data_IF_238236276696
#
_entry.id   IF_238236276696
#
_cell.length_a   1.000
_cell.length_b   1.000
_cell.length_c   1.000
_cell.angle_alpha   90.00
_cell.angle_beta   90.00
_cell.angle_gamma   90.00
#
_symmetry.space_group_name_H-M   'P 1'
#
loop_
_entity.id
_entity.type
_entity.pdbx_description
1 polymer ?
#
# COMPACT_ATOMS: atom_id res chain seq x y z
N UNK A 1 15.44 -5.88 -16.41
CA UNK A 1 13.89 -5.37 -15.80
C UNK A 1 13.29 -5.80 -16.40
N UNK A 2 12.65 -6.26 -15.78
CA UNK A 2 11.37 -7.47 -16.18
C UNK A 2 10.24 -7.19 -17.09
N UNK A 3 10.28 -7.96 -18.12
CA UNK A 3 8.68 -7.77 -18.74
C UNK A 3 7.50 -7.07 -18.10
N UNK A 4 7.32 -7.26 -17.01
CA UNK A 4 6.46 -6.92 -16.38
C UNK A 4 6.18 -5.28 -15.48
N UNK A 5 7.66 -5.48 -15.25
CA UNK A 5 7.92 -3.77 -14.56
C UNK A 5 7.76 -2.89 -15.53
N UNK A 6 8.31 -3.17 -17.34
CA UNK A 6 7.79 -1.82 -17.85
C UNK A 6 6.66 -1.60 -18.20
N UNK A 7 5.78 -3.31 -17.65
CA UNK A 7 4.36 -2.87 -18.09
C UNK A 7 3.16 -1.99 -17.57
N UNK A 8 4.00 -2.14 -16.03
CA UNK A 8 3.36 -1.32 -14.73
C UNK A 8 4.42 0.07 -15.12
N UNK A 9 4.96 0.45 -15.43
CA UNK A 9 5.86 1.94 -15.75
C UNK A 9 4.63 2.53 -16.64
N UNK A 10 4.57 1.61 -17.54
CA UNK A 10 3.31 2.13 -18.91
C UNK A 10 1.90 2.70 -18.41
N UNK A 11 1.61 1.85 -17.67
CA UNK A 11 0.85 2.06 -16.93
C UNK A 11 0.20 3.02 -15.76
N UNK A 12 1.60 3.16 -15.36
CA UNK A 12 1.59 4.70 -14.18
C UNK A 12 1.49 5.84 -15.00
N UNK A 13 2.57 6.07 -15.92
CA UNK A 13 2.24 7.21 -17.38
C UNK A 13 1.24 7.15 -18.13
N UNK A 14 0.14 6.51 -18.14
CA UNK A 14 -1.12 7.08 -18.41
C UNK A 14 -2.11 6.82 -17.50
N UNK A 15 -2.06 6.27 -16.26
CA UNK A 15 -2.65 6.99 -15.05
C UNK A 15 -2.62 8.92 -14.54
N UNK A 16 -1.15 8.97 -14.67
CA UNK A 16 -0.80 10.42 -14.82
C UNK A 16 -1.38 11.30 -15.68
N UNK A 17 -1.50 10.94 -17.04
CA UNK A 17 -1.68 11.17 -18.06
C UNK A 17 -3.44 11.83 -17.83
N UNK A 18 -4.82 10.45 -17.67
CA UNK A 18 -5.77 10.89 -17.09
C UNK A 18 -5.74 11.62 -15.90
N UNK A 19 -5.23 11.65 -15.15
CA UNK A 19 -5.12 12.67 -13.93
C UNK A 19 -4.99 14.12 -14.01
N UNK A 20 -4.09 14.36 -15.06
CA UNK A 20 -4.11 15.68 -15.92
C UNK A 20 -5.11 16.12 -16.63
N UNK A 21 -5.88 15.56 -17.68
CA UNK A 21 -7.11 15.61 -18.46
C UNK A 21 -8.55 15.55 -17.42
N UNK A 22 -8.27 15.04 -16.38
CA UNK A 22 -9.44 15.23 -15.39
C UNK A 22 -8.99 16.55 -14.65
N UNK A 23 -8.14 16.45 -14.02
CA UNK A 23 -7.53 17.86 -13.50
C UNK A 23 -8.06 19.34 -14.37
N UNK A 24 -7.64 19.25 -15.83
CA UNK A 24 -7.95 20.41 -16.48
C UNK A 24 -9.04 20.03 -16.74
N UNK A 25 -10.34 19.17 -17.15
CA UNK A 25 -11.88 19.62 -17.26
C UNK A 25 -12.05 19.68 -15.93
N UNK A 26 -12.22 19.89 -14.96
CA UNK A 26 -12.81 20.17 -13.54
C UNK A 26 -11.99 21.93 -13.44
N UNK A 27 -11.13 22.03 -13.94
CA UNK A 27 -10.77 23.70 -14.09
C UNK A 27 -11.82 24.34 -15.34
N UNK A 28 -11.83 23.48 -16.17
CA UNK A 28 -12.69 24.44 -17.33
C UNK A 28 -14.15 24.29 -16.60
N UNK A 29 -14.94 23.15 -16.37
CA UNK A 29 -16.52 23.03 -15.35
C UNK A 29 -16.45 24.09 -14.66
N UNK A 30 -15.06 24.98 -13.59
CA UNK A 30 -15.13 25.57 -13.02
C UNK A 30 -15.39 27.12 -13.23
N UNK A 31 -14.71 27.38 -14.60
CA UNK A 31 -14.48 28.59 -15.00
C UNK A 31 -15.60 28.82 -15.98
N UNK A 32 -16.46 28.51 -15.94
CA UNK A 32 -18.30 28.65 -16.64
C UNK A 32 -17.89 28.81 -18.02
N UNK A 33 -16.65 28.56 -19.06
CA UNK A 33 -16.29 28.60 -20.26
C UNK A 33 -16.94 27.41 -20.99
N UNK A 34 -18.27 26.65 -20.85
CA UNK A 34 -18.73 25.65 -20.85
C UNK A 34 -19.84 25.62 -22.43
N UNK A 35 -19.43 25.03 -23.54
CA UNK A 35 -19.61 24.34 -24.54
C UNK A 35 -20.35 23.35 -24.08
N UNK A 36 -21.65 22.77 -23.79
CA UNK A 36 -21.99 21.37 -23.58
C UNK A 36 -21.30 20.41 -24.47
N UNK A 37 -21.42 20.73 -26.04
CA UNK A 37 -20.55 19.53 -26.78
C UNK A 37 -19.10 19.81 -26.16
N UNK A 38 -18.52 20.41 -25.69
CA UNK A 38 -16.78 19.80 -24.95
C UNK A 38 -17.28 19.32 -24.02
N UNK A 39 -18.21 19.67 -22.97
CA UNK A 39 -17.98 18.87 -21.77
C UNK A 39 -18.70 16.97 -22.11
N UNK A 40 -18.96 16.65 -23.39
CA UNK A 40 -19.38 15.60 -23.90
C UNK A 40 -18.27 15.25 -24.64
N UNK A 41 -17.80 15.86 -25.37
CA UNK A 41 -16.29 15.42 -25.64
C UNK A 41 -15.34 14.80 -24.80
N UNK A 42 -14.88 15.69 -23.80
CA UNK A 42 -14.04 15.40 -22.64
C UNK A 42 -14.76 13.86 -21.57
N UNK A 43 -16.01 13.88 -21.36
CA UNK A 43 -16.41 12.77 -20.82
C UNK A 43 -16.37 11.91 -21.82
N UNK A 44 -16.38 11.74 -23.06
CA UNK A 44 -16.21 10.20 -23.25
C UNK A 44 -14.68 10.24 -23.91
N UNK A 45 -14.05 11.48 -23.88
CA UNK A 45 -12.24 10.96 -23.69
C UNK A 45 -12.25 10.38 -21.94
N UNK A 46 -12.34 10.85 -21.49
CA UNK A 46 -12.06 10.20 -20.05
C UNK A 46 -12.21 9.30 -19.77
N UNK A 47 -13.91 8.75 -19.76
CA UNK A 47 -14.13 7.49 -20.39
C UNK A 47 -13.37 6.29 -21.20
N UNK A 48 -13.13 6.47 -22.44
CA UNK A 48 -12.16 5.79 -23.16
C UNK A 48 -11.17 5.29 -22.66
N UNK A 49 -10.38 6.83 -21.78
CA UNK A 49 -9.15 5.97 -21.51
C UNK A 49 -8.99 5.52 -19.93
N UNK A 50 -10.17 5.56 -19.33
CA UNK A 50 -10.36 4.43 -18.32
C UNK A 50 -10.71 2.94 -18.70
N UNK A 51 -11.37 3.16 -19.44
CA UNK A 51 -11.96 1.62 -19.94
C UNK A 51 -10.34 0.92 -20.69
N UNK A 52 -9.82 1.68 -21.27
CA UNK A 52 -8.28 0.99 -22.12
C UNK A 52 -7.21 1.00 -21.20
N UNK A 53 -7.05 1.79 -19.90
CA UNK A 53 -6.37 1.39 -18.98
C UNK A 53 -7.20 -0.38 -17.72
N UNK A 54 -8.09 0.13 -17.34
CA UNK A 54 -8.22 -1.26 -16.90
C UNK A 54 -8.43 -2.40 -17.72
N UNK A 55 -8.85 -2.21 -18.75
CA UNK A 55 -8.15 -3.31 -19.59
C UNK A 55 -7.09 -3.70 -20.14
N UNK A 56 -5.76 -3.01 -19.78
CA UNK A 56 -4.57 -3.39 -19.78
C UNK A 56 -4.39 -3.55 -18.56
N UNK A 57 -5.05 -3.27 -17.41
CA UNK A 57 -4.36 -3.89 -16.15
C UNK A 57 -4.92 -5.52 -16.28
N UNK A 58 -6.08 -5.60 -16.21
CA UNK A 58 -6.59 -6.76 -16.52
C UNK A 58 -5.63 -7.93 -17.46
N UNK A 59 -5.38 -7.40 -18.74
CA UNK A 59 -4.64 -8.04 -19.65
C UNK A 59 -3.15 -8.43 -18.58
N UNK A 60 -2.65 -8.10 -17.89
CA UNK A 60 -1.46 -8.14 -17.81
C UNK A 60 -1.03 -9.71 -16.83
N UNK A 61 -2.28 -10.08 -16.34
CA UNK A 61 -2.27 -11.69 -16.12
C UNK A 61 -1.67 -11.47 -14.51
N UNK A 62 -1.13 -9.93 -14.04
CA UNK A 62 -1.58 -9.79 -12.37
C UNK A 62 -2.30 -11.11 -11.45
N UNK A 63 -1.57 -11.91 -10.86
CA UNK A 63 -2.11 -12.87 -9.85
C UNK A 63 -2.97 -11.57 -9.16
N UNK A 64 -4.17 -11.80 -8.50
CA UNK A 64 -5.10 -11.28 -8.25
C UNK A 64 -4.53 -10.67 -6.59
N UNK A 65 -3.87 -9.46 -7.01
CA UNK A 65 -3.35 -8.44 -5.70
C UNK A 65 -3.83 -9.18 -4.29
N UNK A 66 -5.05 -9.17 -3.87
CA UNK A 66 -5.43 -9.66 -2.47
C UNK A 66 -4.80 -11.14 -1.65
N UNK A 67 -4.30 -12.22 -3.34
CA UNK A 67 -3.65 -13.46 -2.99
C UNK A 67 -2.30 -13.53 -2.44
N UNK A 68 -1.72 -12.29 -3.23
CA UNK A 68 0.03 -12.02 -2.84
C UNK A 68 0.15 -11.31 -1.36
N UNK A 69 0.79 -12.56 -0.73
CA UNK A 69 1.67 -11.75 0.57
C UNK A 69 2.07 -10.68 0.55
N UNK A 70 0.93 -10.09 0.87
CA UNK A 70 1.61 -8.30 0.86
C UNK A 70 3.14 -8.25 1.74
N UNK A 71 4.00 -8.10 1.75
CA UNK A 71 4.99 -7.99 2.83
C UNK A 71 5.70 -6.51 2.90
N UNK A 72 6.00 -6.10 3.62
CA UNK A 72 6.32 -4.43 3.65
C UNK A 72 7.75 -4.48 3.24
N UNK A 73 7.80 -3.70 1.67
CA UNK A 73 9.32 -3.50 1.55
C UNK A 73 9.84 -2.69 2.18
N UNK A 74 9.79 -1.81 2.75
CA UNK A 74 10.13 -0.96 3.74
C UNK A 74 9.08 -0.99 5.13
N UNK A 75 9.70 -1.30 6.27
CA UNK A 75 9.55 -0.85 7.73
C UNK A 75 10.02 -0.06 8.17
N UNK A 76 9.55 1.37 8.13
CA UNK A 76 9.69 2.59 9.36
C UNK A 76 10.18 2.60 10.39
N UNK A 77 11.22 2.21 11.18
CA UNK A 77 11.30 2.65 12.76
C UNK A 77 10.81 3.25 13.28
N UNK A 78 10.93 4.50 12.71
CA UNK A 78 10.44 5.63 13.30
C UNK A 78 9.26 5.78 13.35
N UNK A 79 8.55 6.60 14.52
CA UNK A 79 7.20 6.71 14.54
C UNK A 79 6.51 7.75 13.83
N UNK A 80 5.62 7.40 12.49
CA UNK A 80 5.01 8.77 12.28
C UNK A 80 4.43 9.50 12.64
N UNK A 81 4.58 10.94 13.17
CA UNK A 81 4.46 11.81 13.77
C UNK A 81 2.93 12.36 13.47
N UNK A 82 2.54 12.43 11.99
CA UNK A 82 1.41 12.62 11.18
C UNK A 82 0.47 11.15 12.14
N UNK A 83 0.82 10.28 11.31
CA UNK A 83 -0.41 9.42 12.61
C UNK A 83 -0.64 8.71 14.35
N UNK A 84 0.84 9.47 14.93
CA UNK A 84 0.36 9.62 15.66
C UNK A 84 -0.78 10.49 16.50
N UNK A 85 -0.64 11.89 15.36
CA UNK A 85 -1.81 12.62 15.89
C UNK A 85 -2.90 12.47 15.84
N UNK A 86 -2.92 11.72 14.67
CA UNK A 86 -4.42 11.33 13.64
C UNK A 86 -5.29 10.00 14.98
N UNK A 87 -4.22 9.15 15.28
CA UNK A 87 -4.68 8.09 16.50
C UNK A 87 -4.75 8.31 17.71
N UNK A 88 -4.30 9.80 18.08
CA UNK A 88 -4.21 10.15 19.35
C UNK A 88 -3.62 8.98 20.02
N UNK A 89 -2.25 8.54 19.94
CA UNK A 89 -1.41 7.38 20.24
C UNK A 89 -2.21 6.31 20.35
N UNK A 90 -3.14 6.09 20.06
CA UNK A 90 -3.68 4.64 20.37
C UNK A 90 -3.11 3.37 19.60
N UNK A 91 -2.42 3.70 18.82
CA UNK A 91 -1.62 2.77 17.67
C UNK A 91 -0.47 2.05 18.47
N UNK A 92 -0.12 2.74 19.45
CA UNK A 92 1.11 2.19 20.29
C UNK A 92 0.49 1.51 21.56
N UNK A 93 -0.71 1.79 21.38
CA UNK A 93 -1.34 1.05 23.05
C UNK A 93 -1.81 -1.03 21.63
N UNK A 94 -1.15 -0.80 20.70
CA UNK A 94 -1.37 -2.25 19.81
C UNK A 94 -0.25 -2.91 19.93
N UNK A 95 0.53 -2.87 21.25
CA UNK A 95 1.88 -3.92 21.30
C UNK A 95 0.77 -5.25 21.49
N UNK A 96 2.31 -6.58 20.34
CA UNK A 96 1.72 -7.19 20.70
C UNK A 96 1.73 -8.26 21.99
N UNK A 97 2.11 -7.86 22.98
CA UNK A 97 2.35 -8.06 24.25
C UNK A 97 0.57 -7.35 25.01
N UNK A 98 -0.27 -7.36 24.79
CA UNK A 98 -1.52 -6.69 25.05
C UNK A 98 -2.54 -7.32 24.04
N UNK A 99 -2.36 -7.85 22.90
CA UNK A 99 -2.88 -8.33 21.84
C UNK A 99 -3.86 -9.93 22.60
N UNK A 100 -5.09 -10.32 22.30
CA UNK A 100 -5.50 -11.35 22.35
C UNK A 100 -4.45 -12.48 21.42
N UNK A 101 -4.16 -13.52 21.80
CA UNK A 101 -2.97 -14.38 21.47
C UNK A 101 -4.04 -14.77 19.59
N UNK A 102 -5.00 -15.21 20.18
CA UNK A 102 -5.79 -14.99 18.28
C UNK A 102 -5.68 -14.24 17.37
N UNK A 103 -5.17 -12.77 17.60
CA UNK A 103 -4.84 -11.90 16.88
C UNK A 103 -3.42 -11.34 16.91
N UNK A 104 -2.52 -12.62 17.11
CA UNK A 104 -0.97 -12.04 17.60
C UNK A 104 -0.53 -12.35 16.41
N UNK A 105 0.49 -11.94 15.96
CA UNK A 105 1.39 -12.43 14.16
C UNK A 105 2.64 -12.63 14.58
N UNK A 106 3.23 -12.65 15.97
CA UNK A 106 4.19 -13.52 16.19
C UNK A 106 3.95 -15.00 16.24
N UNK A 107 5.26 -15.45 15.61
CA UNK A 107 5.23 -17.01 15.98
C UNK A 107 5.13 -17.75 17.18
N UNK A 108 3.85 -19.30 17.05
CA UNK A 108 3.36 -20.04 17.75
C UNK A 108 3.73 -20.07 19.09
N UNK A 109 2.67 -19.50 19.75
CA UNK A 109 2.90 -18.97 21.21
C UNK A 109 3.11 -19.61 22.36
N UNK A 110 3.10 -21.44 21.67
CA UNK A 110 3.37 -22.58 22.44
C UNK A 110 4.75 -22.83 22.24
N UNK A 111 5.66 -22.37 21.54
CA UNK A 111 6.71 -22.19 21.28
C UNK A 111 7.99 -21.09 21.83
N UNK A 112 7.21 -20.06 22.02
CA UNK A 112 7.53 -19.28 23.01
C UNK A 112 7.55 -19.35 24.27
N UNK A 113 6.61 -19.84 24.94
CA UNK A 113 6.21 -20.79 26.20
C UNK A 113 7.02 -21.81 26.69
N UNK A 114 7.75 -22.45 25.67
CA UNK A 114 8.70 -23.30 25.65
C UNK A 114 9.62 -22.80 26.25
N UNK A 115 10.51 -21.65 25.39
CA UNK A 115 11.28 -21.10 25.42
C UNK A 115 11.73 -20.64 26.74
N UNK A 116 10.25 -19.80 27.26
CA UNK A 116 10.41 -18.75 28.62
C UNK A 116 10.53 -20.26 29.68
N UNK A 117 10.27 -20.95 29.52
CA UNK A 117 10.18 -22.18 30.28
C UNK A 117 11.41 -23.11 30.79
N UNK A 118 12.32 -22.65 29.33
CA UNK A 118 13.74 -23.17 29.45
C UNK A 118 15.16 -22.70 29.98
N UNK A 119 14.50 -20.93 30.44
CA UNK A 119 15.43 -20.07 30.89
C UNK A 119 16.10 -19.88 29.90
N UNK A 120 16.52 -19.96 28.51
CA UNK A 120 17.00 -19.24 27.48
C UNK A 120 17.84 -17.86 27.47
N UNK A 121 18.66 -17.54 28.32
CA UNK A 121 19.28 -16.62 28.58
C UNK A 121 20.54 -16.18 27.42
N UNK A 122 20.46 -15.21 26.78
CA UNK A 122 21.25 -14.62 25.20
C UNK A 122 22.46 -14.19 25.74
N UNK A 123 22.04 -13.74 27.09
CA UNK A 123 23.23 -13.27 27.28
C UNK A 123 24.21 -14.03 27.16
N UNK A 124 24.40 -15.44 27.77
CA UNK A 124 25.79 -16.10 27.99
C UNK A 124 26.51 -16.78 26.71
N UNK A 125 25.98 -16.04 25.47
CA UNK A 125 26.22 -16.03 24.09
C UNK A 125 27.48 -14.78 23.87
N UNK A 126 27.26 -13.88 24.24
CA UNK A 126 28.22 -12.45 24.25
C UNK A 126 29.26 -12.82 24.82
N UNK A 127 29.73 -13.37 25.91
CA UNK A 127 30.96 -13.08 26.71
C UNK A 127 31.76 -14.86 27.02
N UNK A 128 31.55 -15.02 25.70
CA UNK A 128 32.65 -15.95 25.17
C UNK A 128 33.80 -16.09 24.53
N UNK A 129 33.91 -14.83 23.69
CA UNK A 129 35.13 -14.32 22.90
C UNK A 129 36.21 -13.70 23.63
N UNK A 130 36.40 -13.77 24.55
CA UNK A 130 37.83 -13.17 25.55
C UNK A 130 38.73 -13.95 25.85
#
# INVERSE_FOLDING_TARGET
>A
MNSSEKYLIISIARLQELQKIISSFIYKVTSNELNWSTITENYILITNMTSSIIRSINNIGLPVLHNLVIVPSKVLYEPDQTMFKYTAGRISMLNQDIIPNLLRTKLNPDVEDAVKRSNFQPENFINKNQ
#
